data_IF_932522250443
#
_entry.id   IF_932522250443
#
_cell.length_a   1.000
_cell.length_b   1.000
_cell.length_c   1.000
_cell.angle_alpha   90.00
_cell.angle_beta   90.00
_cell.angle_gamma   90.00
#
_symmetry.space_group_name_H-M   'P 1'
#
loop_
_entity.id
_entity.type
_entity.pdbx_description
1 polymer ?
#
# COMPACT_ATOMS: atom_id res chain seq x y z
N UNK A 1 -26.91 9.75 -16.90
CA UNK A 1 -26.98 10.41 -18.61
C UNK A 1 -26.21 10.94 -18.61
N UNK A 2 -24.92 11.11 -19.06
CA UNK A 2 -23.91 12.04 -19.62
C UNK A 2 -24.13 12.21 -21.30
N UNK A 3 -24.78 13.09 -21.64
CA UNK A 3 -25.26 13.46 -23.07
C UNK A 3 -23.72 14.30 -23.54
N UNK A 4 -22.96 13.06 -23.85
CA UNK A 4 -21.82 13.26 -25.22
C UNK A 4 -21.99 14.25 -25.91
N UNK A 5 -21.56 15.28 -26.47
CA UNK A 5 -21.72 16.22 -27.56
C UNK A 5 -21.22 15.21 -28.70
N UNK A 6 -21.13 15.60 -30.04
CA UNK A 6 -20.91 15.16 -30.93
C UNK A 6 -19.66 14.92 -31.59
N UNK A 7 -19.03 16.05 -31.28
CA UNK A 7 -17.68 16.69 -31.55
C UNK A 7 -16.50 15.92 -30.84
N UNK A 8 -16.60 15.39 -29.48
CA UNK A 8 -15.62 14.96 -28.49
C UNK A 8 -15.72 13.84 -28.46
N UNK A 9 -16.41 12.63 -29.84
CA UNK A 9 -16.28 11.62 -29.75
C UNK A 9 -14.84 10.95 -29.87
N UNK A 10 -14.16 10.23 -29.08
CA UNK A 10 -12.71 9.70 -29.03
C UNK A 10 -13.12 8.48 -31.02
N UNK A 11 -12.26 8.31 -31.47
CA UNK A 11 -12.36 7.32 -32.81
C UNK A 11 -12.68 6.12 -32.23
N UNK A 12 -13.03 5.08 -33.04
CA UNK A 12 -12.63 3.66 -32.50
C UNK A 12 -12.61 3.23 -32.42
N UNK A 13 -11.10 3.80 -32.62
CA UNK A 13 -9.79 3.25 -32.11
C UNK A 13 -9.63 3.23 -31.05
N UNK A 14 -9.56 4.28 -30.48
CA UNK A 14 -9.36 4.81 -29.48
C UNK A 14 -10.50 4.16 -27.96
N UNK A 15 -11.66 4.24 -28.51
CA UNK A 15 -12.89 3.71 -27.93
C UNK A 15 -12.28 2.05 -27.52
N UNK A 16 -11.90 1.43 -28.23
CA UNK A 16 -10.86 -0.14 -28.26
C UNK A 16 -10.23 -0.31 -27.46
N UNK A 17 -9.13 1.08 -27.33
CA UNK A 17 -8.51 1.05 -26.38
C UNK A 17 -8.65 1.04 -24.95
N UNK A 18 -9.07 2.61 -24.81
CA UNK A 18 -10.14 2.69 -23.19
C UNK A 18 -10.38 1.54 -23.03
N UNK A 19 -10.94 0.96 -23.89
CA UNK A 19 -11.87 -0.51 -23.46
C UNK A 19 -11.04 -1.37 -22.42
N UNK A 20 -9.44 -1.52 -23.23
CA UNK A 20 -8.70 -2.38 -22.55
C UNK A 20 -8.09 -2.04 -21.20
N UNK A 21 -7.98 -0.81 -21.08
CA UNK A 21 -6.60 0.06 -20.05
C UNK A 21 -8.54 0.12 -19.12
N UNK A 22 -9.24 0.42 -18.64
CA UNK A 22 -10.10 1.07 -17.96
C UNK A 22 -10.80 0.17 -17.69
N UNK A 23 -11.52 0.02 -16.32
CA UNK A 23 -12.68 -0.64 -15.47
C UNK A 23 -13.10 0.02 -14.55
N UNK A 24 -14.75 -0.11 -14.90
CA UNK A 24 -15.62 0.71 -14.21
C UNK A 24 -16.16 -0.38 -13.35
N UNK A 25 -16.24 0.20 -11.88
CA UNK A 25 -16.88 -0.45 -10.71
C UNK A 25 -17.67 0.49 -9.84
N UNK A 26 -19.02 -0.32 -9.80
CA UNK A 26 -20.33 0.21 -9.03
C UNK A 26 -20.21 -0.78 -7.56
N UNK A 27 -20.10 0.64 -6.21
CA UNK A 27 -20.33 -0.43 -5.15
C UNK A 27 -21.52 0.36 -4.61
N UNK A 28 -22.79 -0.28 -4.15
CA UNK A 28 -24.05 0.40 -3.34
C UNK A 28 -23.54 -0.48 -1.79
N UNK A 29 -23.29 0.22 -1.11
CA UNK A 29 -22.96 0.06 0.22
C UNK A 29 -24.59 0.42 1.10
N UNK A 30 -24.96 -0.50 1.51
CA UNK A 30 -26.42 -0.08 2.45
C UNK A 30 -25.44 0.57 4.13
N UNK A 31 -26.11 1.44 3.98
CA UNK A 31 -25.56 2.06 5.41
C UNK A 31 -26.28 1.48 6.44
N UNK A 32 -27.97 0.64 6.27
CA UNK A 32 -28.40 0.04 7.48
C UNK A 32 -27.60 -1.16 8.20
N UNK A 33 -27.15 -1.56 7.01
CA UNK A 33 -26.40 -3.18 7.45
C UNK A 33 -25.36 -2.72 8.81
N UNK A 34 -24.74 -1.86 9.05
CA UNK A 34 -23.29 -1.31 9.93
C UNK A 34 -23.86 -0.96 11.41
N UNK A 35 -25.26 -0.54 11.64
CA UNK A 35 -25.65 -0.07 12.88
C UNK A 35 -26.20 -0.76 13.41
N UNK A 36 -26.28 -1.93 13.12
CA UNK A 36 -26.91 -3.20 14.01
C UNK A 36 -26.18 -4.30 14.35
N UNK A 37 -24.86 -4.20 14.96
CA UNK A 37 -23.84 -4.80 15.66
C UNK A 37 -23.07 -4.27 17.29
N UNK A 38 -23.98 -4.11 18.20
CA UNK A 38 -22.97 -4.32 19.91
C UNK A 38 -21.72 -2.99 19.46
N UNK A 39 -21.84 -1.50 20.20
CA UNK A 39 -20.59 -1.54 21.16
C UNK A 39 -21.26 -0.28 21.65
N UNK A 40 -21.60 0.26 23.09
CA UNK A 40 -22.15 2.04 23.21
C UNK A 40 -20.65 2.43 23.51
N UNK A 41 -20.70 3.94 23.66
CA UNK A 41 -19.56 4.89 23.95
C UNK A 41 -17.99 4.70 22.84
N UNK A 42 -18.15 5.54 21.61
CA UNK A 42 -17.30 6.09 21.41
C UNK A 42 -16.88 6.64 20.21
N UNK A 43 -17.63 7.67 19.94
CA UNK A 43 -17.12 9.09 18.90
C UNK A 43 -17.40 8.56 17.57
N UNK A 44 -18.91 8.47 17.20
CA UNK A 44 -19.01 8.24 16.38
C UNK A 44 -18.84 9.20 14.93
N UNK A 45 -17.76 8.78 14.14
CA UNK A 45 -17.51 9.46 13.24
C UNK A 45 -16.83 8.33 12.12
N UNK A 46 -17.58 7.18 12.37
CA UNK A 46 -17.41 5.87 10.65
C UNK A 46 -17.32 6.63 9.85
N UNK A 47 -16.04 6.91 9.27
CA UNK A 47 -15.54 6.97 7.65
C UNK A 47 -15.88 6.70 6.84
N UNK A 48 -16.57 7.88 5.44
CA UNK A 48 -17.17 8.02 4.73
C UNK A 48 -15.75 7.14 3.91
N UNK A 49 -16.21 6.50 2.62
CA UNK A 49 -15.19 5.98 1.59
C UNK A 49 -13.74 6.90 1.28
N UNK A 50 -14.07 8.29 1.73
CA UNK A 50 -12.72 9.33 1.39
C UNK A 50 -13.00 10.21 2.85
N UNK A 51 -13.76 10.14 3.87
CA UNK A 51 -13.13 11.11 5.10
C UNK A 51 -13.63 12.00 4.90
N UNK A 52 -15.08 12.51 4.32
CA UNK A 52 -16.50 13.15 3.77
C UNK A 52 -17.34 13.10 5.24
N UNK A 53 -17.59 13.96 5.47
CA UNK A 53 -18.80 13.67 6.47
C UNK A 53 -20.38 13.69 5.71
N UNK A 54 -20.97 12.47 6.60
CA UNK A 54 -22.35 12.10 6.22
C UNK A 54 -23.42 12.95 6.45
N UNK A 55 -24.21 13.42 5.04
CA UNK A 55 -25.12 14.65 5.08
C UNK A 55 -26.24 13.62 5.07
N UNK A 56 -27.50 13.66 6.58
CA UNK A 56 -28.35 12.82 6.31
C UNK A 56 -29.29 13.99 5.70
N UNK A 57 -29.99 13.60 4.85
CA UNK A 57 -31.53 14.57 3.93
C UNK A 57 -32.44 13.62 4.21
N UNK A 58 -32.95 13.91 5.82
CA UNK A 58 -34.57 13.56 5.92
C UNK A 58 -34.70 12.07 5.31
N UNK A 59 -34.55 11.19 6.79
CA UNK A 59 -35.44 10.09 6.95
C UNK A 59 -35.72 9.04 5.67
N UNK A 60 -35.11 9.21 4.58
CA UNK A 60 -34.85 7.69 3.16
C UNK A 60 -33.54 7.20 3.88
N UNK A 61 -33.59 5.98 3.47
CA UNK A 61 -31.89 5.17 3.65
C UNK A 61 -31.23 5.83 2.15
N UNK A 62 -30.38 6.84 2.71
CA UNK A 62 -29.32 7.14 2.25
C UNK A 62 -28.77 5.67 2.01
N UNK A 63 -28.76 5.27 0.51
CA UNK A 63 -27.76 4.63 -0.33
C UNK A 63 -26.63 5.37 -0.66
N UNK A 64 -24.73 4.29 -0.19
CA UNK A 64 -24.05 5.13 -0.31
C UNK A 64 -23.26 4.81 -2.09
N UNK A 65 -23.54 5.11 -2.66
CA UNK A 65 -23.79 4.79 -4.57
C UNK A 65 -22.05 5.57 -4.58
N UNK A 66 -21.20 4.54 -4.62
CA UNK A 66 -19.79 4.93 -5.16
C UNK A 66 -19.27 3.90 -6.59
N UNK A 67 -19.26 5.22 -7.55
CA UNK A 67 -18.09 4.78 -8.72
C UNK A 67 -17.03 5.45 -8.90
N UNK A 68 -16.26 4.25 -9.30
CA UNK A 68 -14.66 4.24 -9.23
C UNK A 68 -14.36 3.69 -10.91
N UNK A 69 -13.40 4.38 -11.67
CA UNK A 69 -13.31 4.26 -12.59
C UNK A 69 -11.87 4.12 -12.25
N UNK A 70 -11.14 2.86 -12.92
CA UNK A 70 -9.59 2.48 -12.78
C UNK A 70 -9.24 2.14 -13.84
N UNK A 71 -7.64 2.81 -14.09
CA UNK A 71 -7.05 2.43 -14.78
C UNK A 71 -5.84 1.28 -14.15
N UNK A 72 -6.05 0.48 -15.39
CA UNK A 72 -5.02 -0.77 -15.18
C UNK A 72 -3.73 -1.06 -15.55
N UNK A 73 -3.35 -0.23 -16.89
CA UNK A 73 -2.67 0.22 -17.76
C UNK A 73 -1.85 1.51 -17.15
N UNK A 74 -0.66 1.12 -16.53
CA UNK A 74 0.24 2.31 -16.11
C UNK A 74 0.75 2.66 -17.07
N UNK A 75 1.33 2.32 -18.28
CA UNK A 75 1.42 2.49 -19.63
C UNK A 75 0.72 3.66 -20.48
N UNK A 76 -0.44 3.65 -20.14
CA UNK A 76 -1.34 4.76 -20.69
C UNK A 76 -1.22 6.19 -20.77
N UNK A 77 -0.65 6.49 -19.28
CA UNK A 77 -0.04 7.83 -18.93
C UNK A 77 1.10 8.03 -19.82
N UNK A 78 2.01 7.19 -19.87
CA UNK A 78 2.91 7.44 -21.20
C UNK A 78 2.95 7.67 -21.91
N UNK A 79 1.55 6.78 -22.85
CA UNK A 79 1.49 7.01 -23.99
C UNK A 79 0.46 8.58 -24.48
N UNK A 80 -0.04 8.91 -23.54
CA UNK A 80 -0.42 10.12 -23.94
C UNK A 80 0.37 11.35 -23.34
N UNK A 81 1.24 11.01 -22.42
CA UNK A 81 2.80 11.70 -22.42
C UNK A 81 3.12 12.43 -23.82
N UNK A 82 3.69 11.13 -24.63
CA UNK A 82 4.53 10.87 -25.58
C UNK A 82 3.51 11.43 -26.74
N UNK A 83 2.30 11.18 -26.47
CA UNK A 83 1.34 11.72 -27.76
C UNK A 83 1.37 13.83 -27.84
N UNK A 84 1.81 14.54 -26.70
CA UNK A 84 2.09 15.42 -26.73
C UNK A 84 2.92 16.64 -27.09
N UNK A 85 3.82 15.67 -28.40
CA UNK A 85 4.88 15.99 -28.60
C UNK A 85 5.91 16.71 -27.59
N UNK A 86 6.09 15.66 -26.67
CA UNK A 86 7.42 15.91 -25.54
C UNK A 86 8.73 16.01 -26.45
N UNK A 87 9.79 16.91 -26.59
CA UNK A 87 10.85 16.68 -26.68
C UNK A 87 11.76 15.71 -25.90
N UNK A 88 11.52 15.25 -24.32
CA UNK A 88 12.56 14.44 -23.79
C UNK A 88 11.89 13.98 -22.47
N UNK A 89 11.88 12.40 -22.24
CA UNK A 89 11.35 12.32 -20.48
C UNK A 89 12.27 11.29 -20.23
N UNK A 90 13.11 11.81 -19.23
CA UNK A 90 13.72 11.47 -18.29
C UNK A 90 13.73 11.16 -16.92
N UNK A 91 13.84 9.62 -16.74
CA UNK A 91 12.94 9.27 -15.72
C UNK A 91 14.32 8.42 -14.46
N UNK A 92 14.84 9.04 -13.20
CA UNK A 92 15.87 8.68 -12.62
C UNK A 92 15.30 8.47 -11.29
N UNK A 93 15.41 6.81 -10.65
CA UNK A 93 15.62 6.85 -9.09
C UNK A 93 16.75 5.38 -8.97
N UNK A 94 16.90 5.78 -7.67
CA UNK A 94 17.93 5.10 -7.09
C UNK A 94 17.33 3.81 -6.86
N UNK A 95 16.04 3.07 -6.94
CA UNK A 95 15.31 2.13 -6.33
C UNK A 95 14.59 1.27 -8.05
N UNK A 96 14.55 1.99 -8.63
CA UNK A 96 14.54 1.41 -9.95
C UNK A 96 14.94 -0.73 -10.41
N UNK A 97 14.45 -0.96 -10.10
CA UNK A 97 14.94 -2.52 -10.07
C UNK A 97 13.40 -3.58 -9.93
N UNK A 98 13.20 -4.22 -10.92
CA UNK A 98 13.80 -4.54 -11.84
C UNK A 98 13.47 -3.78 -13.74
N UNK A 99 14.63 -3.28 -13.62
CA UNK A 99 14.17 -2.46 -15.10
C UNK A 99 13.48 -2.48 -16.24
N UNK A 100 13.51 -4.24 -16.57
CA UNK A 100 12.87 -4.53 -17.76
C UNK A 100 11.37 -4.46 -17.42
N UNK A 101 10.54 -4.95 -16.43
CA UNK A 101 9.42 -5.42 -15.83
C UNK A 101 9.12 -3.50 -16.21
N UNK A 102 9.50 -2.79 -15.36
CA UNK A 102 9.05 -1.62 -15.58
C UNK A 102 8.82 -1.21 -17.11
N UNK A 103 9.95 -1.01 -17.53
CA UNK A 103 9.91 -0.60 -19.40
C UNK A 103 8.92 -1.43 -19.71
N UNK A 104 8.15 -2.78 -19.35
CA UNK A 104 7.37 -3.17 -20.20
C UNK A 104 6.11 -3.06 -19.63
N UNK A 105 5.65 -2.80 -18.29
CA UNK A 105 4.54 -1.96 -17.73
C UNK A 105 4.57 -0.58 -17.85
N UNK A 106 5.29 0.13 -18.34
CA UNK A 106 5.27 1.48 -19.24
C UNK A 106 5.49 1.75 -20.51
N UNK A 107 5.42 0.42 -21.08
CA UNK A 107 5.34 1.20 -22.49
C UNK A 107 6.66 1.32 -23.26
N UNK A 108 8.02 1.67 -22.12
CA UNK A 108 9.45 2.04 -22.47
C UNK A 108 10.03 1.23 -23.01
N UNK A 109 9.74 0.10 -23.79
CA UNK A 109 10.76 -0.95 -24.37
C UNK A 109 11.93 -0.29 -25.11
N UNK A 110 11.65 0.99 -26.17
CA UNK A 110 12.88 1.33 -26.85
C UNK A 110 13.27 3.01 -25.85
N UNK A 111 12.98 2.89 -24.35
CA UNK A 111 14.03 3.85 -23.95
C UNK A 111 15.25 3.27 -23.69
N UNK A 112 16.14 4.56 -23.67
CA UNK A 112 17.51 4.21 -23.29
C UNK A 112 17.78 3.65 -21.68
N UNK A 113 18.52 3.11 -21.15
CA UNK A 113 18.48 3.01 -19.55
C UNK A 113 20.06 2.98 -19.47
N UNK A 114 20.46 3.43 -18.33
CA UNK A 114 21.38 3.53 -17.80
C UNK A 114 21.39 3.58 -16.64
N UNK A 115 22.38 1.72 -15.92
CA UNK A 115 22.32 1.97 -14.63
C UNK A 115 24.07 2.08 -14.07
N UNK A 116 24.06 2.90 -13.20
CA UNK A 116 25.22 2.94 -12.28
C UNK A 116 25.81 2.03 -11.50
N UNK A 117 26.95 1.88 -11.30
CA UNK A 117 27.59 0.72 -10.37
C UNK A 117 27.32 1.83 -8.96
N UNK A 118 26.65 1.09 -7.71
CA UNK A 118 26.40 1.48 -6.27
C UNK A 118 27.82 2.48 -5.71
N UNK A 119 27.70 3.56 -5.38
CA UNK A 119 28.46 4.28 -5.40
C UNK A 119 28.98 4.10 -3.80
N UNK A 120 28.28 2.93 -2.98
CA UNK A 120 29.27 3.22 -1.61
C UNK A 120 30.07 1.80 -1.66
N UNK A 121 31.27 1.64 -0.82
CA UNK A 121 31.76 0.35 -0.59
C UNK A 121 30.69 -0.76 0.19
N UNK A 122 31.29 -1.74 0.29
CA UNK A 122 30.56 -2.46 0.82
C UNK A 122 30.65 -2.69 2.59
N UNK A 123 31.51 -2.38 2.68
CA UNK A 123 31.99 -1.80 4.05
C UNK A 123 30.78 -1.08 4.48
N UNK A 124 29.87 -0.31 3.91
CA UNK A 124 29.21 0.70 4.86
C UNK A 124 27.82 0.34 5.01
N UNK A 125 27.42 -0.97 3.99
CA UNK A 125 25.96 -1.11 4.32
C UNK A 125 25.97 -2.64 4.65
N UNK A 126 25.59 -3.21 5.60
CA UNK A 126 25.78 -4.73 5.67
C UNK A 126 23.57 -4.76 5.44
N UNK A 127 23.53 -5.71 4.31
CA UNK A 127 22.39 -6.72 4.52
C UNK A 127 22.28 -8.11 4.30
N UNK A 128 20.98 -8.56 5.51
CA UNK A 128 21.40 -10.34 6.20
C UNK A 128 19.65 -10.35 6.18
N UNK A 129 19.09 -11.04 5.55
CA UNK A 129 18.32 -12.11 5.83
C UNK A 129 18.39 -12.87 7.29
N UNK A 130 17.29 -12.76 7.92
CA UNK A 130 16.85 -13.14 9.52
C UNK A 130 15.79 -14.01 9.59
N UNK A 131 15.66 -15.36 8.91
CA UNK A 131 14.74 -16.37 8.86
C UNK A 131 14.02 -16.67 10.44
N UNK A 132 14.52 -16.80 11.36
CA UNK A 132 14.09 -17.49 12.75
C UNK A 132 14.61 -16.17 13.67
N UNK A 133 14.29 -16.41 14.89
CA UNK A 133 14.27 -15.64 16.41
C UNK A 133 15.38 -16.51 17.05
N UNK A 134 15.54 -15.96 17.93
CA UNK A 134 16.72 -16.75 18.73
C UNK A 134 15.91 -17.49 19.82
N UNK A 135 14.70 -17.60 19.76
CA UNK A 135 14.02 -18.53 20.79
C UNK A 135 13.49 -20.11 19.56
N UNK A 136 14.16 -19.99 18.16
CA UNK A 136 13.89 -20.50 17.27
C UNK A 136 12.53 -20.63 16.29
N UNK A 137 12.21 -19.78 16.62
CA UNK A 137 10.12 -19.32 15.93
C UNK A 137 11.04 -18.70 14.50
N UNK A 138 10.04 -19.53 13.20
CA UNK A 138 10.15 -18.93 11.85
C UNK A 138 9.26 -17.53 11.95
N UNK A 139 10.18 -16.58 11.25
CA UNK A 139 9.79 -15.37 11.50
C UNK A 139 9.51 -15.07 10.06
N UNK A 140 7.97 -15.28 10.11
CA UNK A 140 7.28 -15.67 8.67
C UNK A 140 5.53 -14.44 9.08
N UNK A 141 5.98 -13.32 7.90
CA UNK A 141 4.47 -12.43 7.97
C UNK A 141 3.42 -12.71 7.28
N UNK A 142 3.61 -14.30 6.97
CA UNK A 142 2.44 -14.05 5.95
C UNK A 142 1.24 -14.66 6.64
N UNK A 143 -0.06 -14.26 5.94
CA UNK A 143 -1.37 -14.09 6.58
C UNK A 143 -1.79 -15.25 7.57
N UNK A 144 -1.08 -16.15 7.11
CA UNK A 144 -1.51 -17.44 7.71
C UNK A 144 -0.95 -17.37 9.17
N UNK A 145 0.54 -16.85 9.75
CA UNK A 145 1.31 -16.96 10.66
C UNK A 145 1.42 -15.48 11.49
N UNK A 146 1.19 -14.80 10.65
CA UNK A 146 1.23 -13.45 11.32
C UNK A 146 0.36 -12.96 12.61
N UNK A 147 -0.55 -13.40 12.55
CA UNK A 147 -1.69 -13.35 13.82
C UNK A 147 -1.04 -14.30 14.99
N UNK A 148 -0.33 -15.52 14.85
CA UNK A 148 -0.33 -15.77 15.67
C UNK A 148 0.59 -15.53 17.24
N UNK A 149 0.29 -15.78 18.62
CA UNK A 149 1.30 -15.56 19.56
C UNK A 149 2.63 -15.70 19.09
N UNK A 150 2.87 -16.76 18.90
CA UNK A 150 4.53 -17.35 18.31
C UNK A 150 5.49 -16.33 17.50
N UNK A 151 4.33 -16.02 16.83
CA UNK A 151 5.39 -15.14 15.45
C UNK A 151 5.09 -13.38 16.02
N UNK A 152 4.45 -13.20 16.90
CA UNK A 152 4.39 -11.87 17.83
C UNK A 152 5.70 -12.07 18.96
N UNK A 153 5.66 -13.03 19.64
CA UNK A 153 6.80 -12.95 20.23
C UNK A 153 8.08 -12.97 19.75
N UNK A 154 8.67 -14.20 18.94
CA UNK A 154 9.56 -14.08 18.20
C UNK A 154 10.10 -12.68 17.55
N UNK A 155 9.14 -12.31 16.82
CA UNK A 155 9.61 -10.79 16.39
C UNK A 155 10.09 -9.74 16.91
N UNK A 156 9.36 -9.95 18.62
CA UNK A 156 9.59 -8.91 19.21
C UNK A 156 10.95 -9.11 20.22
N UNK A 157 10.98 -10.72 20.37
CA UNK A 157 12.70 -11.29 20.96
C UNK A 157 13.71 -10.51 20.16
N UNK A 158 13.41 -10.81 18.74
CA UNK A 158 15.03 -10.06 17.74
C UNK A 158 14.45 -8.79 18.10
N UNK A 159 13.72 -8.07 17.74
CA UNK A 159 13.90 -6.44 17.84
C UNK A 159 14.84 -6.32 19.13
N UNK A 160 14.10 -6.61 20.56
CA UNK A 160 15.08 -6.27 21.28
C UNK A 160 16.49 -6.68 21.75
N UNK A 161 16.69 -7.74 21.17
CA UNK A 161 17.96 -8.11 21.06
C UNK A 161 18.51 -7.16 20.08
N UNK A 162 18.17 -6.87 18.73
CA UNK A 162 19.01 -5.92 17.52
C UNK A 162 19.22 -4.21 18.45
N UNK A 163 17.73 -4.12 19.19
CA UNK A 163 18.03 -2.99 20.00
C UNK A 163 18.79 -2.84 21.13
N UNK A 164 19.63 -3.64 21.62
CA UNK A 164 20.38 -3.25 22.33
C UNK A 164 21.99 -3.41 21.96
N UNK A 165 22.50 -3.81 20.56
CA UNK A 165 23.14 -3.56 19.50
C UNK A 165 23.30 -2.63 18.76
N UNK A 166 22.50 -2.00 18.25
CA UNK A 166 22.61 -0.88 17.33
C UNK A 166 22.42 0.44 18.08
N UNK A 167 23.45 1.19 17.87
CA UNK A 167 23.89 2.37 18.64
C UNK A 167 22.71 3.35 17.62
N UNK A 168 22.10 4.90 17.97
CA UNK A 168 21.61 5.41 17.64
C UNK A 168 20.47 5.39 16.93
N UNK A 169 20.00 4.46 17.37
CA UNK A 169 18.16 4.24 16.71
C UNK A 169 17.99 2.79 15.58
N UNK A 170 16.49 3.20 15.61
CA UNK A 170 16.25 1.60 14.87
C UNK A 170 14.87 2.16 14.02
N UNK A 171 15.03 2.03 12.64
CA UNK A 171 14.26 2.18 11.58
C UNK A 171 12.98 0.93 11.35
N UNK A 172 12.11 0.71 12.00
CA UNK A 172 11.59 -0.92 11.83
C UNK A 172 10.11 -0.64 10.77
N UNK A 173 10.30 -1.33 9.58
CA UNK A 173 9.02 -0.91 8.76
C UNK A 173 7.87 -2.49 8.89
N UNK A 174 6.53 -2.47 8.56
CA UNK A 174 5.64 -3.19 9.00
C UNK A 174 4.89 -3.09 7.61
N UNK A 175 4.45 -4.43 7.09
CA UNK A 175 3.32 -4.68 6.06
C UNK A 175 2.50 -3.60 6.12
N UNK A 176 1.70 -3.68 7.24
CA UNK A 176 0.68 -2.82 7.38
C UNK A 176 0.47 -1.76 8.68
N UNK A 177 -0.71 -1.13 8.74
CA UNK A 177 -0.53 -0.40 10.36
C UNK A 177 -1.66 -1.14 11.28
N UNK A 178 -1.96 -1.81 10.24
CA UNK A 178 -2.91 -3.00 11.60
C UNK A 178 -1.93 -4.15 12.04
N UNK A 179 -1.58 -4.80 11.62
CA UNK A 179 -0.47 -5.52 12.23
C UNK A 179 0.90 -5.23 12.92
N UNK A 180 1.40 -3.87 13.17
CA UNK A 180 1.94 -3.22 13.79
C UNK A 180 1.22 -3.05 15.19
N UNK A 181 0.30 -2.30 14.53
CA UNK A 181 -0.96 -2.24 16.06
C UNK A 181 -1.27 -3.47 17.04
N UNK A 182 -1.40 -4.79 15.92
CA UNK A 182 -0.99 -6.09 17.29
C UNK A 182 0.15 -6.25 17.72
N UNK A 183 0.84 -6.53 17.33
CA UNK A 183 2.41 -6.25 17.73
C UNK A 183 2.92 -5.69 19.01
N UNK A 184 2.48 -4.20 18.26
CA UNK A 184 2.75 -3.18 19.63
C UNK A 184 1.56 -3.46 20.98
N UNK A 185 0.29 -3.76 20.61
CA UNK A 185 -0.80 -4.04 21.71
C UNK A 185 -0.29 -5.40 22.66
N UNK A 186 0.44 -6.82 21.25
CA UNK A 186 1.14 -7.30 22.36
C UNK A 186 2.55 -7.53 23.22
N UNK A 187 3.03 -6.66 22.93
CA UNK A 187 4.43 -6.21 23.48
C UNK A 187 3.99 -5.10 24.69
N UNK A 188 3.13 -5.04 24.88
CA UNK A 188 2.53 -3.66 25.87
C UNK A 188 2.26 -4.57 26.80
N UNK A 189 0.84 -5.57 26.61
CA UNK A 189 0.89 -6.66 27.63
C UNK A 189 1.59 -7.66 28.39
N UNK A 190 2.22 -8.08 27.15
CA UNK A 190 3.41 -9.20 27.42
C UNK A 190 4.80 -8.33 28.30
N UNK A 191 4.21 -8.00 29.49
CA UNK A 191 4.89 -7.96 30.63
C UNK A 191 6.42 -8.85 30.67
N UNK A 192 7.33 -8.68 29.46
CA UNK A 192 8.62 -8.97 29.72
C UNK A 192 9.44 -7.70 29.85
N UNK A 193 10.72 -8.13 30.66
CA UNK A 193 11.08 -6.91 31.31
C UNK A 193 12.09 -6.40 29.54
N UNK A 194 12.54 -7.16 29.20
CA UNK A 194 12.59 -6.95 27.74
C UNK A 194 12.16 -6.10 26.85
N UNK A 195 10.29 -5.67 26.85
CA UNK A 195 10.40 -5.31 25.78
C UNK A 195 9.49 -4.18 25.95
N UNK A 196 9.78 -3.51 27.67
CA UNK A 196 9.49 -2.44 28.02
C UNK A 196 10.48 -0.81 26.94
N UNK A 197 11.66 -1.38 26.38
CA UNK A 197 12.34 -0.77 25.70
C UNK A 197 12.14 -0.28 24.41
N UNK A 198 11.13 -1.59 24.03
CA UNK A 198 10.89 -1.06 22.27
C UNK A 198 9.69 -0.08 22.16
N UNK A 199 9.12 0.67 23.28
CA UNK A 199 7.95 1.56 23.18
C UNK A 199 8.56 3.05 23.80
N UNK A 200 9.54 3.18 24.06
CA UNK A 200 10.26 4.46 24.78
C UNK A 200 11.08 5.23 23.08
#
# INVERSE_FOLDING_TARGET
VFAETDKSRPGPAIRRESARAYRVFIKEEDLAAKFSRNQPDRDTSVAAAWGLPATSIGGKEVRNVSLSYWCLSPGRAIYELLAQNIRNIILTSGTLYPVRSLQLELGLEGAIVLQNPHVIAREQVHVAVIPKAPDGGALNSGYAFRDSVAYQRSLGLMLANLFRIIPRGILVFFPSYALMRKCLDYWQVCCCPDFHFLLQ
#
